data_IF_912413554526
#
_entry.id   IF_912413554526
#
_cell.length_a   1.000
_cell.length_b   1.000
_cell.length_c   1.000
_cell.angle_alpha   90.00
_cell.angle_beta   90.00
_cell.angle_gamma   90.00
#
_symmetry.space_group_name_H-M   'P 1'
#
loop_
_entity.id
_entity.type
_entity.pdbx_description
1 polymer ?
#
# COMPACT_ATOMS: atom_id res chain seq x y z
N UNK A 1 -24.71 -14.04 -6.38
CA UNK A 1 -23.04 -13.24 -6.11
C UNK A 1 -22.52 -12.01 -6.86
N UNK A 2 -22.81 -11.25 -7.73
CA UNK A 2 -22.92 -9.93 -8.35
C UNK A 2 -23.14 -9.19 -7.18
N UNK A 3 -24.52 -9.28 -7.05
CA UNK A 3 -24.95 -7.80 -6.22
C UNK A 3 -24.61 -8.04 -5.04
N UNK A 4 -24.29 -8.74 -4.23
CA UNK A 4 -23.57 -8.93 -2.90
C UNK A 4 -22.33 -7.93 -2.92
N UNK A 5 -21.66 -7.94 -3.56
CA UNK A 5 -20.16 -7.53 -3.75
C UNK A 5 -20.13 -6.53 -3.90
N UNK A 6 -21.48 -5.62 -4.80
CA UNK A 6 -21.55 -4.21 -4.84
C UNK A 6 -22.26 -3.81 -3.25
N UNK A 7 -23.27 -4.04 -2.93
CA UNK A 7 -23.96 -4.17 -1.86
C UNK A 7 -22.85 -4.21 -0.74
N UNK A 8 -21.96 -4.95 -0.62
CA UNK A 8 -20.72 -4.46 0.32
C UNK A 8 -20.04 -3.70 0.45
N UNK A 9 -19.47 -3.09 -1.30
CA UNK A 9 -18.83 -1.73 -1.32
C UNK A 9 -19.41 -0.95 -1.03
N UNK A 10 -20.67 -0.68 -1.40
CA UNK A 10 -21.26 0.38 -0.70
C UNK A 10 -21.60 0.97 0.82
N UNK A 11 -21.63 -0.80 1.32
CA UNK A 11 -21.65 -0.74 2.58
C UNK A 11 -20.15 0.26 3.57
N UNK A 12 -19.05 0.21 3.02
CA UNK A 12 -17.89 0.48 3.33
C UNK A 12 -18.07 2.46 3.24
N UNK A 13 -18.72 3.09 2.96
CA UNK A 13 -18.87 4.39 2.58
C UNK A 13 -20.10 4.96 4.88
N UNK A 14 -20.72 3.92 5.05
CA UNK A 14 -21.67 3.82 6.25
C UNK A 14 -21.14 3.38 7.41
N UNK A 15 -19.38 2.94 7.25
CA UNK A 15 -19.13 2.05 8.38
C UNK A 15 -17.48 2.65 8.93
N UNK A 16 -17.28 3.83 8.72
CA UNK A 16 -15.97 4.49 9.48
C UNK A 16 -14.91 3.54 9.36
N UNK A 17 -15.08 2.37 8.26
CA UNK A 17 -13.87 1.32 8.03
C UNK A 17 -12.50 1.61 7.83
N UNK A 18 -12.45 3.07 7.46
CA UNK A 18 -10.95 4.03 6.42
C UNK A 18 -9.77 3.31 7.77
N UNK A 19 -9.65 3.71 8.73
CA UNK A 19 -8.90 3.16 9.84
C UNK A 19 -8.47 1.11 9.56
N UNK A 20 -8.92 0.92 8.51
CA UNK A 20 -8.46 -0.74 8.80
C UNK A 20 -7.58 -0.43 7.05
N UNK A 21 -7.85 0.63 6.17
CA UNK A 21 -6.85 0.63 5.15
C UNK A 21 -5.48 1.27 5.09
N UNK A 22 -5.16 2.06 6.22
CA UNK A 22 -4.43 2.56 6.32
C UNK A 22 -2.81 1.78 6.68
N UNK A 23 -2.81 0.55 6.54
CA UNK A 23 -2.06 -0.63 6.46
C UNK A 23 -0.74 -0.36 5.20
N UNK A 24 -1.51 -0.09 4.32
CA UNK A 24 -0.52 -0.14 2.86
C UNK A 24 -0.71 1.52 2.81
N UNK A 25 -0.89 2.19 3.61
CA UNK A 25 -0.26 3.83 3.46
C UNK A 25 0.91 4.31 4.46
N UNK A 26 0.75 3.41 5.29
CA UNK A 26 1.38 3.59 6.74
C UNK A 26 2.75 2.16 6.37
N UNK A 27 3.14 2.03 4.79
CA UNK A 27 3.53 1.62 4.30
C UNK A 27 5.36 2.49 3.49
N UNK A 28 4.48 3.89 3.40
CA UNK A 28 4.87 5.02 2.56
C UNK A 28 5.61 5.61 3.38
N UNK A 29 4.99 6.14 4.72
CA UNK A 29 5.08 6.94 5.28
C UNK A 29 6.56 6.70 6.71
N UNK A 30 6.85 5.83 6.84
CA UNK A 30 8.26 5.18 7.75
C UNK A 30 9.65 5.79 7.54
N UNK A 31 9.71 6.80 6.65
CA UNK A 31 10.61 7.79 6.74
C UNK A 31 10.86 9.34 6.65
N UNK A 32 11.57 9.56 7.64
CA UNK A 32 11.41 11.18 7.78
C UNK A 32 12.96 11.12 8.40
N UNK A 33 14.36 11.05 7.39
CA UNK A 33 15.72 11.74 8.40
C UNK A 33 16.18 12.24 6.95
N UNK A 34 16.83 13.48 7.45
CA UNK A 34 18.07 14.26 6.88
C UNK A 34 17.55 14.23 5.36
N UNK A 35 17.52 14.62 4.38
CA UNK A 35 18.13 14.68 2.95
C UNK A 35 19.28 14.96 2.86
N UNK A 36 20.04 14.06 2.63
CA UNK A 36 21.52 13.75 2.00
C UNK A 36 21.60 13.84 0.23
N UNK A 37 21.77 14.54 -0.39
CA UNK A 37 22.11 14.59 -1.50
C UNK A 37 23.14 13.69 -1.97
N UNK A 38 22.49 12.84 -2.72
CA UNK A 38 23.52 12.13 -3.22
C UNK A 38 24.03 11.64 -4.84
N UNK A 39 25.03 12.18 -5.10
CA UNK A 39 25.08 11.82 -6.33
C UNK A 39 24.86 10.80 -7.19
N UNK A 40 24.09 10.67 -8.17
CA UNK A 40 23.14 9.72 -9.08
C UNK A 40 24.72 8.63 -9.79
N UNK A 41 24.44 7.70 -9.78
CA UNK A 41 25.43 6.75 -10.49
C UNK A 41 24.91 5.92 -11.91
N UNK A 42 25.33 6.59 -12.72
CA UNK A 42 24.39 5.25 -14.23
C UNK A 42 24.06 4.02 -14.16
N UNK A 43 24.02 3.51 -12.77
CA UNK A 43 23.62 2.32 -12.93
C UNK A 43 22.24 2.49 -12.31
N UNK A 44 21.35 3.41 -12.28
CA UNK A 44 20.17 3.72 -11.27
C UNK A 44 19.05 3.57 -12.99
N UNK A 45 19.47 3.99 -14.52
CA UNK A 45 18.72 3.37 -15.34
C UNK A 45 18.31 2.87 -16.14
N UNK A 46 19.00 1.43 -15.69
CA UNK A 46 18.31 0.29 -15.87
C UNK A 46 16.54 -0.36 -15.22
N UNK A 47 16.42 0.36 -14.19
CA UNK A 47 15.18 -0.07 -13.20
C UNK A 47 13.68 0.43 -14.18
N UNK A 48 13.25 -0.15 -15.25
CA UNK A 48 11.68 0.44 -15.50
C UNK A 48 10.62 1.26 -14.75
N UNK A 49 11.46 2.39 -14.64
CA UNK A 49 10.91 2.96 -12.94
C UNK A 49 10.38 4.64 -13.80
N UNK A 50 9.95 4.49 -14.58
CA UNK A 50 8.84 5.34 -15.09
C UNK A 50 7.68 4.70 -15.76
N UNK A 51 6.65 5.12 -15.20
CA UNK A 51 5.45 4.90 -16.03
C UNK A 51 4.54 4.18 -14.98
N UNK A 52 2.61 4.56 -14.70
CA UNK A 52 2.31 3.53 -13.79
C UNK A 52 1.57 2.69 -14.74
N UNK A 53 1.24 3.02 -15.93
CA UNK A 53 0.35 1.79 -16.70
C UNK A 53 1.07 1.52 -18.11
N UNK A 54 0.97 0.20 -17.95
CA UNK A 54 1.37 -0.75 -18.84
C UNK A 54 0.32 -2.08 -19.64
N UNK A 55 0.73 -1.74 -20.87
CA UNK A 55 0.75 -3.15 -21.35
C UNK A 55 1.25 -4.45 -21.55
N UNK A 56 1.00 -5.51 -21.42
CA UNK A 56 1.43 -6.91 -21.22
C UNK A 56 0.58 -7.83 -22.27
N UNK A 57 1.97 -8.13 -23.21
CA UNK A 57 1.55 -8.69 -24.66
C UNK A 57 2.02 -9.88 -24.87
N UNK A 58 1.49 -11.17 -25.21
CA UNK A 58 2.29 -12.22 -25.28
C UNK A 58 1.86 -13.26 -26.90
N UNK A 59 2.10 -13.45 -27.57
CA UNK A 59 1.45 -13.87 -28.72
C UNK A 59 0.65 -15.08 -28.62
N UNK A 60 -0.34 -15.10 -29.84
CA UNK A 60 -1.62 -15.45 -29.83
C UNK A 60 -3.19 -15.15 -28.48
N UNK A 61 -2.43 -14.16 -27.58
CA UNK A 61 -3.41 -13.67 -27.08
C UNK A 61 -4.04 -12.06 -26.85
N UNK A 62 -4.94 -11.70 -26.29
CA UNK A 62 -5.46 -11.08 -25.97
C UNK A 62 -4.76 -10.02 -25.41
N UNK A 63 -3.94 -8.69 -25.06
CA UNK A 63 -3.71 -7.62 -24.03
C UNK A 63 -3.95 -8.03 -23.18
N UNK A 64 -3.02 -7.94 -21.87
CA UNK A 64 -3.58 -7.17 -20.64
C UNK A 64 -2.91 -6.17 -20.08
N UNK A 65 -3.59 -5.79 -18.72
CA UNK A 65 -2.93 -4.37 -18.19
C UNK A 65 -2.98 -4.44 -17.21
N UNK A 66 -1.26 -3.72 -16.63
CA UNK A 66 -0.88 -3.64 -15.00
C UNK A 66 -0.96 -1.93 -14.78
N UNK A 67 -1.68 -1.60 -13.85
CA UNK A 67 -1.13 -0.38 -13.07
C UNK A 67 -0.78 -0.59 -11.65
N UNK A 68 -0.10 0.73 -11.89
CA UNK A 68 0.66 1.39 -10.48
C UNK A 68 -0.81 1.58 -9.17
N UNK A 69 -1.00 1.66 -8.66
CA UNK A 69 -1.68 2.57 -7.63
C UNK A 69 -1.07 3.18 -6.52
N UNK A 70 -1.90 4.19 -6.07
CA UNK A 70 -1.65 4.85 -4.72
C UNK A 70 -2.55 4.80 -3.57
N UNK A 71 -2.62 4.31 -2.64
CA UNK A 71 -3.53 4.12 -1.44
C UNK A 71 -4.31 5.22 -0.89
N UNK A 72 -4.28 6.32 -1.55
CA UNK A 72 -4.96 7.58 -1.05
C UNK A 72 -6.09 8.20 -2.11
N UNK A 73 -6.57 8.89 -1.20
CA UNK A 73 -8.13 9.94 -1.81
C UNK A 73 -7.62 10.98 -2.18
N UNK A 74 -6.60 11.65 -2.85
CA UNK A 74 -5.90 12.81 -3.53
C UNK A 74 -6.46 13.07 -4.82
N UNK A 75 -7.28 13.92 -5.23
CA UNK A 75 -7.92 14.35 -6.34
C UNK A 75 -7.40 14.13 -7.75
N UNK A 76 -5.84 14.44 -7.65
CA UNK A 76 -4.74 14.49 -8.16
C UNK A 76 -4.58 12.90 -8.51
N UNK A 77 -4.39 12.42 -7.52
CA UNK A 77 -4.26 10.51 -7.93
C UNK A 77 -5.32 9.84 -8.68
N UNK A 78 -6.74 10.45 -8.18
CA UNK A 78 -8.04 9.62 -8.60
C UNK A 78 -8.61 9.91 -10.00
N UNK A 79 -7.66 10.79 -10.74
CA UNK A 79 -7.53 11.13 -12.21
C UNK A 79 -7.33 9.97 -12.65
N UNK A 80 -6.63 9.42 -12.51
CA UNK A 80 -6.15 7.56 -13.12
C UNK A 80 -7.29 7.35 -13.58
N UNK A 81 -8.05 6.86 -12.33
CA UNK A 81 -9.06 5.90 -12.67
C UNK A 81 -9.60 6.51 -14.10
N UNK A 82 -10.14 7.45 -14.43
CA UNK A 82 -10.92 8.08 -16.03
C UNK A 82 -9.48 7.46 -17.45
N UNK A 83 -8.29 7.98 -16.59
CA UNK A 83 -7.44 7.14 -18.01
C UNK A 83 -7.88 5.86 -17.94
N UNK A 84 -8.07 4.82 -16.81
CA UNK A 84 -8.06 3.35 -16.89
C UNK A 84 -8.99 2.69 -17.14
N UNK A 85 -10.22 3.58 -16.99
CA UNK A 85 -11.91 3.01 -17.00
C UNK A 85 -11.96 1.72 -17.92
N UNK A 86 -11.51 2.53 -19.70
CA UNK A 86 -11.89 2.11 -21.20
C UNK A 86 -10.99 0.70 -20.91
N UNK A 87 -10.28 0.74 -20.53
CA UNK A 87 -9.84 -0.75 -20.20
C UNK A 87 -10.18 -1.66 -19.11
N UNK A 88 -10.47 -0.89 -17.87
CA UNK A 88 -11.08 -1.98 -17.06
C UNK A 88 -12.62 -2.14 -16.92
N UNK A 89 -13.52 -1.73 -18.10
CA UNK A 89 -14.76 -2.12 -18.55
C UNK A 89 -14.81 -3.42 -18.88
N UNK A 90 -14.03 -3.66 -19.91
CA UNK A 90 -14.01 -4.58 -20.96
C UNK A 90 -12.61 -5.69 -20.56
N UNK A 91 -12.27 -5.78 -19.98
CA UNK A 91 -11.35 -6.64 -18.53
C UNK A 91 -12.32 -7.79 -18.42
N UNK A 92 -11.56 -8.98 -18.56
CA UNK A 92 -12.51 -10.36 -18.46
C UNK A 92 -12.21 -10.27 -16.76
N UNK A 93 -11.39 -10.02 -15.96
CA UNK A 93 -11.03 -9.59 -14.59
C UNK A 93 -10.27 -8.73 -14.26
N UNK A 94 -10.78 -7.71 -13.04
CA UNK A 94 -9.80 -6.84 -12.48
C UNK A 94 -8.98 -8.00 -11.53
N UNK A 95 -8.14 -7.92 -11.14
CA UNK A 95 -6.87 -8.20 -10.22
C UNK A 95 -6.56 -7.32 -9.92
N UNK A 96 -6.78 -7.17 -8.28
CA UNK A 96 -6.69 -6.03 -7.03
C UNK A 96 -5.25 -6.85 -6.15
N UNK A 97 -4.37 -6.39 -5.28
CA UNK A 97 -3.91 -6.36 -4.15
C UNK A 97 -4.19 -7.91 -3.45
N UNK A 98 -5.48 -7.57 -3.04
CA UNK A 98 -6.65 -8.10 -1.90
C UNK A 98 -8.52 -8.15 -2.39
N UNK A 99 -8.87 -8.89 -2.23
CA UNK A 99 -10.05 -9.33 -2.10
C UNK A 99 -10.99 -8.01 -1.33
N UNK A 100 -11.16 -7.05 -1.92
CA UNK A 100 -12.10 -5.92 -0.92
C UNK A 100 -13.78 -6.84 -0.57
N UNK A 101 -13.32 -7.81 0.25
CA UNK A 101 -15.08 -8.20 0.76
C UNK A 101 -14.73 -7.91 1.99
N UNK A 102 -16.12 -7.89 2.58
CA UNK A 102 -16.41 -7.86 4.30
C UNK A 102 -15.52 -8.89 5.09
N UNK A 103 -15.35 -10.07 4.31
CA UNK A 103 -14.60 -10.83 5.40
C UNK A 103 -12.95 -10.84 5.52
N UNK A 104 -12.02 -10.13 4.35
CA UNK A 104 -11.22 -9.35 4.18
C UNK A 104 -10.88 -7.96 5.08
N UNK A 105 -11.77 -7.71 5.28
CA UNK A 105 -11.57 -6.28 6.05
C UNK A 105 -11.72 -6.77 7.00
N UNK A 106 -12.82 -7.52 7.84
CA UNK A 106 -12.73 -8.17 9.53
C UNK A 106 -11.19 -9.10 9.67
N UNK A 107 -10.49 -9.76 8.58
CA UNK A 107 -9.57 -10.40 8.56
C UNK A 107 -8.20 -9.34 8.77
N UNK A 108 -8.39 -8.12 8.51
CA UNK A 108 -7.37 -7.02 8.08
C UNK A 108 -7.84 -6.10 9.52
N UNK A 109 -8.93 -5.92 10.29
CA UNK A 109 -8.90 -5.46 11.51
C UNK A 109 -8.10 -6.53 12.73
N UNK A 110 -8.50 -7.83 12.40
CA UNK A 110 -8.45 -8.39 13.29
C UNK A 110 -7.06 -8.73 13.18
N UNK A 111 -6.20 -8.68 12.53
CA UNK A 111 -4.73 -8.78 12.38
C UNK A 111 -3.92 -7.73 12.94
N UNK A 112 -4.56 -6.67 13.22
CA UNK A 112 -3.96 -5.65 13.83
C UNK A 112 -4.23 -5.54 15.53
N UNK A 113 -4.91 -6.57 15.88
CA UNK A 113 -5.67 -6.76 17.34
C UNK A 113 -4.47 -7.61 17.93
N UNK A 114 -3.84 -7.53 19.07
CA UNK A 114 -2.94 -8.74 19.99
C UNK A 114 -3.68 -9.62 20.23
N UNK A 115 -2.95 -11.01 20.28
CA UNK A 115 -3.08 -12.04 20.11
C UNK A 115 -2.32 -12.78 21.38
N UNK A 116 -0.94 -12.57 22.16
CA UNK A 116 -0.69 -12.53 23.40
C UNK A 116 -1.51 -12.63 25.05
N UNK A 117 -2.77 -11.99 24.84
CA UNK A 117 -3.25 -11.90 26.41
C UNK A 117 -3.11 -10.84 26.88
N UNK A 118 -1.80 -9.70 26.52
CA UNK A 118 -1.44 -8.28 27.22
C UNK A 118 -1.81 -7.31 26.56
N UNK A 119 -2.17 -6.20 27.37
CA UNK A 119 -2.72 -4.88 26.22
C UNK A 119 -1.35 -3.89 26.08
N UNK A 120 -1.57 -3.10 25.18
CA UNK A 120 -0.66 -2.67 25.06
C UNK A 120 0.31 -1.25 25.93
N UNK A 121 -0.47 -0.87 26.67
CA UNK A 121 -0.12 -0.34 27.90
C UNK A 121 0.79 -1.86 29.24
N UNK A 122 0.82 -2.91 28.84
CA UNK A 122 1.22 -3.35 29.50
C UNK A 122 2.72 -4.08 28.91
N UNK A 123 2.97 -3.93 27.43
CA UNK A 123 3.89 -4.07 26.54
C UNK A 123 4.80 -2.60 26.61
N UNK A 124 4.36 -1.32 26.49
CA UNK A 124 4.93 -0.55 26.47
C UNK A 124 5.24 0.59 28.13
N UNK A 125 6.49 0.96 28.25
CA UNK A 125 6.53 2.14 29.31
C UNK A 125 5.18 3.15 29.59
N UNK A 126 5.45 3.15 31.03
CA UNK A 126 4.14 3.87 31.09
C UNK A 126 4.43 5.62 30.49
N UNK A 127 5.03 6.35 30.61
CA UNK A 127 5.60 7.19 29.96
C UNK A 127 5.47 7.66 28.18
N UNK A 128 5.65 5.92 27.43
CA UNK A 128 5.83 6.02 26.03
C UNK A 128 4.45 5.75 26.04
N UNK A 129 3.71 4.89 26.45
CA UNK A 129 2.05 4.44 26.64
C UNK A 129 1.11 5.91 26.51
N UNK A 130 1.61 6.91 27.30
CA UNK A 130 1.09 7.87 27.34
C UNK A 130 1.07 9.30 26.38
N UNK A 131 2.09 9.15 26.19
CA UNK A 131 2.46 9.54 24.74
C UNK A 131 1.79 9.17 23.46
N UNK A 132 1.80 7.39 23.18
CA UNK A 132 0.66 6.98 22.08
C UNK A 132 -0.82 7.58 22.57
N UNK A 133 -0.97 7.42 23.60
CA UNK A 133 -2.44 7.56 24.27
C UNK A 133 -3.08 9.49 23.63
N UNK A 134 -2.15 10.05 23.74
CA UNK A 134 -2.38 11.26 23.26
C UNK A 134 -2.62 11.66 21.87
N UNK A 135 -1.46 11.31 21.22
CA UNK A 135 -1.14 11.16 19.53
C UNK A 135 -2.90 10.34 19.13
N UNK A 136 -3.25 9.40 19.66
CA UNK A 136 -4.05 8.43 19.32
C UNK A 136 -5.41 9.14 19.13
N UNK A 137 -5.11 9.90 20.26
CA UNK A 137 -7.21 10.78 20.59
C UNK A 137 -6.78 11.62 19.61
N UNK A 138 -6.16 12.62 18.82
CA UNK A 138 -5.99 13.38 17.69
C UNK A 138 -6.40 12.41 15.83
N UNK A 139 -6.61 10.95 16.13
CA UNK A 139 -6.64 10.02 15.38
C UNK A 139 -8.12 9.69 15.46
N UNK A 140 -8.83 10.45 16.95
CA UNK A 140 -9.89 9.32 17.08
C UNK A 140 -10.61 7.83 17.73
N UNK A 141 -8.82 7.57 18.05
CA UNK A 141 -8.26 6.44 18.61
C UNK A 141 -9.00 6.27 19.68
N UNK A 142 -10.66 5.77 20.09
CA UNK A 142 -10.75 5.47 21.44
C UNK A 142 -9.29 4.20 22.77
N UNK A 143 -9.32 4.77 24.24
CA UNK A 143 -8.15 4.35 24.32
C UNK A 143 -8.27 2.48 24.67
N UNK A 144 -9.91 2.33 24.83
CA UNK A 144 -10.02 0.94 24.49
C UNK A 144 -9.82 0.03 23.57
N UNK A 145 -9.73 1.01 22.36
CA UNK A 145 -9.16 0.00 20.82
C UNK A 145 -7.78 0.18 20.75
N UNK A 146 -7.36 1.53 21.15
CA UNK A 146 -5.68 1.34 21.18
C UNK A 146 -4.95 0.11 22.41
N UNK A 147 -5.00 -0.31 23.52
CA UNK A 147 -4.90 -0.89 24.53
C UNK A 147 -5.22 -2.29 23.64
N UNK A 148 -5.80 -2.78 22.53
CA UNK A 148 -5.58 -3.96 21.98
C UNK A 148 -4.42 -3.87 20.72
N UNK A 149 -4.21 -2.79 20.00
CA UNK A 149 -3.20 -2.92 18.88
C UNK A 149 -2.10 -3.62 18.90
N UNK A 150 -1.08 -3.74 18.33
CA UNK A 150 0.37 -4.41 18.07
C UNK A 150 0.77 -3.43 18.06
N UNK A 151 2.06 -3.57 18.39
CA UNK A 151 3.20 -2.49 18.07
C UNK A 151 3.35 -2.11 16.94
N UNK A 152 3.19 -2.65 15.35
CA UNK A 152 3.07 -2.48 14.24
C UNK A 152 2.50 -2.14 13.58
N UNK A 153 0.78 -1.83 14.23
CA UNK A 153 0.01 -0.89 13.92
C UNK A 153 -0.22 0.10 14.89
N UNK A 154 0.45 0.45 15.78
CA UNK A 154 0.23 1.94 16.60
C UNK A 154 1.69 2.69 15.91
N UNK A 155 2.89 2.19 15.35
CA UNK A 155 3.59 3.04 14.64
C UNK A 155 3.28 3.71 13.41
N UNK A 156 2.51 3.75 12.48
CA UNK A 156 1.95 4.87 11.94
C UNK A 156 1.16 5.87 12.24
N UNK A 157 0.35 5.70 13.63
CA UNK A 157 -0.41 6.32 14.14
C UNK A 157 0.39 7.33 14.87
N UNK A 158 1.46 6.94 15.54
CA UNK A 158 2.69 8.02 15.92
C UNK A 158 3.71 8.42 15.28
N UNK A 159 3.37 8.19 13.70
CA UNK A 159 3.67 9.19 12.64
C UNK A 159 2.70 10.19 12.32
N UNK A 160 1.89 10.22 12.75
CA UNK A 160 0.72 10.84 13.07
C UNK A 160 0.23 11.32 11.26
N UNK A 161 0.11 10.02 10.27
CA UNK A 161 -0.13 9.77 9.15
C UNK A 161 -2.25 9.23 9.23
N UNK A 162 -2.38 10.66 7.91
CA UNK A 162 -4.14 10.37 8.17
C UNK A 162 -4.11 8.82 7.42
N UNK A 163 -5.10 8.23 8.18
CA UNK A 163 -5.94 6.87 7.47
C UNK A 163 -6.18 6.77 5.69
N UNK A 164 -6.53 8.20 5.53
CA UNK A 164 -6.83 7.81 3.97
C UNK A 164 -6.59 9.80 3.84
N UNK A 165 -5.51 9.92 3.39
CA UNK A 165 -5.09 11.18 2.85
C UNK A 165 -5.52 11.49 1.84
N UNK A 166 -6.59 12.66 1.69
CA UNK A 166 -6.87 13.42 0.50
C UNK A 166 -6.10 14.58 0.33
N UNK A 167 -6.58 15.76 -0.17
CA UNK A 167 -5.74 16.67 -0.74
C UNK A 167 -5.29 17.70 0.34
N UNK A 168 -4.13 18.13 0.48
CA UNK A 168 -3.76 18.96 1.25
C UNK A 168 -3.45 18.10 2.73
N UNK A 169 -2.78 16.90 2.49
CA UNK A 169 -2.95 15.68 3.50
C UNK A 169 -3.62 15.24 4.81
N UNK A 170 -5.01 16.19 4.41
CA UNK A 170 -5.94 15.83 5.08
C UNK A 170 -6.99 14.71 5.02
N UNK A 171 -7.90 14.00 6.16
CA UNK A 171 -8.40 12.88 5.86
C UNK A 171 -9.58 13.17 5.16
N UNK A 172 -9.85 12.28 4.22
CA UNK A 172 -10.50 12.05 3.09
C UNK A 172 -11.99 11.50 3.03
N UNK A 173 -13.17 11.73 2.82
CA UNK A 173 -14.24 11.17 3.13
C UNK A 173 -14.21 10.14 1.41
N UNK A 174 -13.66 10.34 0.61
CA UNK A 174 -13.86 10.00 -0.75
C UNK A 174 -12.71 8.46 -0.60
N UNK A 175 -13.37 7.26 -1.46
CA UNK A 175 -12.25 6.14 -1.18
C UNK A 175 -11.47 6.23 -1.98
N UNK A 176 -10.27 5.44 -1.67
CA UNK A 176 -9.24 5.32 -2.32
C UNK A 176 -8.85 4.90 -3.56
N UNK A 177 -7.90 4.73 -4.47
CA UNK A 177 -7.83 4.81 -5.63
C UNK A 177 -8.71 3.29 -6.10
N UNK A 178 -7.43 2.33 -5.66
CA UNK A 178 -8.10 1.00 -5.48
C UNK A 178 -9.38 0.63 -5.25
N UNK A 179 -10.18 1.02 -4.77
CA UNK A 179 -11.73 0.88 -3.91
C UNK A 179 -12.36 1.13 -5.32
N UNK A 180 -11.76 2.54 -6.03
CA UNK A 180 -12.94 3.03 -6.93
C UNK A 180 -12.58 2.30 -8.31
N UNK A 181 -11.54 1.84 -8.24
CA UNK A 181 -11.44 0.66 -9.60
C UNK A 181 -12.08 -0.23 -8.94
N UNK A 182 -12.09 -0.78 -8.31
CA UNK A 182 -12.54 -2.73 -7.63
C UNK A 182 -14.18 -2.13 -7.96
N UNK A 183 -15.02 -0.90 -7.49
CA UNK A 183 -16.42 -0.35 -7.93
C UNK A 183 -16.77 -0.26 -9.05
N UNK A 184 -16.05 0.40 -9.56
CA UNK A 184 -15.98 0.83 -11.18
C UNK A 184 -16.12 -1.05 -12.24
N UNK A 185 -15.22 -2.02 -11.61
CA UNK A 185 -15.42 -3.00 -11.96
C UNK A 185 -16.69 -4.05 -11.87
N UNK A 186 -17.26 -3.83 -10.76
CA UNK A 186 -18.01 -4.52 -10.22
C UNK A 186 -19.55 -3.71 -10.85
N UNK A 187 -19.61 -2.53 -10.61
CA UNK A 187 -20.89 -1.94 -11.79
C UNK A 187 -20.89 -2.08 -13.20
N UNK A 188 -19.57 -2.65 -13.63
CA UNK A 188 -19.72 -3.09 -15.22
C UNK A 188 -19.71 -4.46 -15.43
N UNK A 189 -19.89 -5.29 -14.30
CA UNK A 189 -19.96 -6.47 -14.05
C UNK A 189 -18.63 -7.51 -14.68
N UNK A 190 -17.36 -6.95 -14.48
CA UNK A 190 -16.31 -7.26 -14.29
C UNK A 190 -15.91 -8.21 -13.11
N UNK A 191 -15.34 -9.19 -13.63
CA UNK A 191 -14.75 -10.06 -12.00
C UNK A 191 -14.17 -8.84 -11.22
N UNK A 192 -13.69 -9.07 -9.78
CA UNK A 192 -13.15 -8.96 -9.43
C UNK A 192 -12.31 -9.88 -8.22
N UNK A 193 -11.07 -9.86 -8.48
CA UNK A 193 -10.59 -10.73 -7.33
C UNK A 193 -9.22 -10.30 -6.71
N UNK A 194 -8.59 -10.63 -5.51
CA UNK A 194 -7.32 -10.48 -5.04
C UNK A 194 -6.34 -11.47 -5.21
N UNK A 195 -4.92 -11.05 -5.32
CA UNK A 195 -4.11 -11.70 -6.13
C UNK A 195 -3.07 -12.60 -4.45
N UNK A 196 -3.94 -11.96 -3.61
CA UNK A 196 -3.23 -11.98 -2.45
C UNK A 196 -4.47 -12.23 -1.36
N UNK A 197 -4.35 -12.89 0.02
CA UNK A 197 -5.30 -12.83 1.01
C UNK A 197 -4.43 -11.51 2.11
N UNK A 198 -5.73 -11.09 2.86
CA UNK A 198 -5.10 -10.16 4.00
C UNK A 198 -4.06 -10.59 4.86
N UNK A 199 -4.05 -11.72 5.34
CA UNK A 199 -3.52 -12.39 5.97
C UNK A 199 -1.85 -12.53 5.19
N UNK A 200 -1.74 -12.96 4.14
CA UNK A 200 -0.69 -13.08 3.66
C UNK A 200 0.00 -11.82 3.76
N UNK A 201 -0.87 -10.81 3.51
CA UNK A 201 0.05 -9.46 3.06
C UNK A 201 0.41 -9.07 4.78
N UNK A 202 -0.29 -9.32 5.68
CA UNK A 202 -0.18 -8.95 6.79
C UNK A 202 0.98 -9.18 7.36
N UNK A 203 0.98 -10.71 6.99
CA UNK A 203 1.88 -11.86 8.03
C UNK A 203 3.23 -10.86 8.14
N UNK A 204 3.64 -10.22 7.24
CA UNK A 204 4.93 -9.60 7.16
C UNK A 204 5.42 -8.75 8.24
N UNK A 205 4.28 -8.21 9.15
CA UNK A 205 4.55 -7.48 9.90
C UNK A 205 4.74 -8.43 10.94
N UNK A 206 3.89 -9.52 11.34
CA UNK A 206 3.63 -9.94 12.68
C UNK A 206 4.63 -10.81 13.24
N UNK A 207 6.25 -10.33 12.27
CA UNK A 207 7.56 -11.22 12.95
C UNK A 207 7.55 -10.79 14.51
N UNK A 208 7.75 -11.93 15.37
CA UNK A 208 7.39 -11.71 16.95
C UNK A 208 8.46 -10.84 17.80
N UNK A 209 9.82 -9.99 16.55
CA UNK A 209 10.89 -9.27 17.37
C UNK A 209 9.95 -7.98 17.69
N UNK A 210 9.00 -7.62 18.64
CA UNK A 210 8.03 -6.76 19.48
C UNK A 210 9.68 -5.33 19.42
N UNK A 211 10.79 -5.58 19.45
CA UNK A 211 11.41 -4.91 20.05
C UNK A 211 11.74 -3.90 18.77
N UNK A 212 11.68 -4.27 17.51
CA UNK A 212 11.88 -3.73 16.11
C UNK A 212 11.26 -2.53 16.53
N UNK A 213 9.75 -2.85 16.59
CA UNK A 213 8.63 -1.86 16.19
C UNK A 213 8.58 -0.81 17.70
N UNK A 214 8.92 -1.29 18.35
CA UNK A 214 9.00 -0.41 19.88
C UNK A 214 10.26 0.62 19.90
N UNK A 215 11.34 -0.16 18.91
CA UNK A 215 12.42 1.07 18.73
C UNK A 215 11.95 2.16 17.77
N UNK A 216 11.40 1.57 16.94
CA UNK A 216 10.47 2.53 15.47
C UNK A 216 9.84 3.97 16.18
N UNK A 217 9.18 2.91 17.54
CA UNK A 217 7.97 4.06 17.81
C UNK A 217 8.66 5.01 19.40
N UNK A 218 9.60 4.32 19.76
CA UNK A 218 10.29 5.27 20.31
C UNK A 218 11.09 6.81 19.74
N UNK A 219 11.76 6.63 18.60
CA UNK A 219 12.61 7.52 17.47
C UNK A 219 11.82 8.17 17.17
N UNK A 220 10.42 7.26 16.55
CA UNK A 220 9.35 8.77 16.18
C UNK A 220 9.06 9.63 17.00
N UNK A 221 8.52 9.14 18.09
CA UNK A 221 8.23 9.88 19.35
C UNK A 221 9.37 11.06 19.96
N UNK A 222 10.51 11.17 19.99
CA UNK A 222 12.11 12.25 19.93
C UNK A 222 12.15 12.70 18.59
N UNK A 223 11.60 12.89 18.06
CA UNK A 223 10.64 13.69 16.43
C UNK A 223 10.63 14.64 16.96
N UNK A 224 10.21 15.93 17.00
CA UNK A 224 9.39 16.80 17.37
C UNK A 224 8.77 17.20 16.15
N UNK A 225 9.25 17.07 14.98
CA UNK A 225 8.99 17.41 13.35
C UNK A 225 8.60 16.05 13.11
N UNK A 226 7.80 15.05 13.48
CA UNK A 226 7.58 13.91 12.79
C UNK A 226 6.55 14.44 11.64
N UNK A 227 5.36 15.13 12.51
CA UNK A 227 4.08 15.21 11.96
C UNK A 227 4.57 16.26 10.72
N UNK A 228 4.89 17.03 10.47
CA UNK A 228 5.44 18.13 9.36
C UNK A 228 6.06 17.28 8.19
N UNK A 229 7.54 16.60 8.29
CA UNK A 229 7.51 16.02 7.59
C UNK A 229 7.11 15.12 7.20
N UNK A 230 5.74 13.95 7.91
CA UNK A 230 4.80 13.00 7.35
C UNK A 230 4.13 13.46 5.69
N UNK A 231 3.60 15.14 6.30
CA UNK A 231 2.83 15.26 4.96
C UNK A 231 3.48 16.12 4.15
N UNK A 232 4.95 16.91 4.61
CA UNK A 232 5.76 16.69 3.12
C UNK A 232 5.83 15.75 2.55
N UNK A 233 6.42 14.77 2.91
CA UNK A 233 6.75 13.48 2.25
C UNK A 233 5.52 13.00 1.82
N UNK A 234 4.38 12.77 2.14
CA UNK A 234 3.64 12.67 1.59
C UNK A 234 3.10 12.78 0.21
N UNK A 235 2.91 14.84 0.26
CA UNK A 235 2.90 15.67 -1.10
C UNK A 235 4.33 15.21 -2.10
N UNK A 236 5.45 15.07 -1.86
CA UNK A 236 6.36 14.76 -2.47
C UNK A 236 6.08 13.13 -3.11
N UNK A 237 5.24 12.39 -2.48
CA UNK A 237 5.06 10.82 -3.16
C UNK A 237 3.76 11.01 -4.28
N UNK A 238 2.95 11.78 -3.36
CA UNK A 238 1.95 12.31 -4.51
C UNK A 238 2.55 12.92 -5.72
N UNK A 239 3.59 13.68 -5.99
CA UNK A 239 3.87 14.56 -6.98
C UNK A 239 4.82 13.63 -7.63
N UNK A 240 5.58 12.64 -6.99
CA UNK A 240 6.31 11.50 -7.98
C UNK A 240 5.07 10.48 -8.51
N UNK A 241 4.25 10.19 -8.42
CA UNK A 241 2.81 9.48 -8.61
C UNK A 241 2.64 10.20 -9.81
N UNK A 242 1.76 11.36 -9.73
CA UNK A 242 1.60 11.87 -11.01
C UNK A 242 2.67 12.29 -11.64
N UNK A 243 4.02 13.00 -11.59
CA UNK A 243 4.87 12.49 -12.79
C UNK A 243 5.29 11.31 -13.21
N UNK A 244 4.36 10.24 -12.63
CA UNK A 244 4.66 8.58 -13.25
C UNK A 244 6.13 8.23 -12.89
N UNK A 245 6.68 8.55 -12.29
CA UNK A 245 8.23 8.35 -11.07
C UNK A 245 8.07 6.82 -10.45
N UNK A 246 7.84 6.41 -10.57
CA UNK A 246 8.14 4.61 -9.98
C UNK A 246 9.53 4.88 -9.18
N UNK A 247 10.66 4.97 -9.83
CA UNK A 247 11.87 5.01 -9.60
C UNK A 247 12.04 5.70 -8.27
N UNK A 248 11.73 7.22 -8.25
CA UNK A 248 11.89 8.21 -7.66
C UNK A 248 11.70 7.63 -6.37
N UNK A 249 9.88 7.48 -5.98
CA UNK A 249 9.77 6.02 -4.96
C UNK A 249 10.32 5.12 -4.26
N UNK A 250 10.70 4.28 -5.23
CA UNK A 250 11.57 2.91 -4.58
C UNK A 250 13.06 3.36 -4.46
N UNK A 251 13.49 4.49 -4.62
CA UNK A 251 14.83 4.66 -4.09
C UNK A 251 15.03 5.64 -3.42
N UNK A 252 13.75 6.37 -3.00
CA UNK A 252 13.58 7.32 -1.56
C UNK A 252 13.19 6.40 -0.51
N UNK A 253 12.64 4.77 -0.93
CA UNK A 253 12.51 3.82 0.15
C UNK A 253 13.85 3.22 0.39
N UNK A 254 14.49 2.67 -0.63
CA UNK A 254 16.20 2.46 -0.05
C UNK A 254 16.63 3.52 0.64
N UNK A 255 16.65 4.52 0.18
CA UNK A 255 17.72 5.62 0.84
C UNK A 255 17.31 5.57 2.46
N UNK A 256 15.82 6.29 2.48
CA UNK A 256 15.83 5.68 3.96
C UNK A 256 15.84 4.69 4.77
N UNK A 257 15.66 3.52 4.04
CA UNK A 257 16.24 2.34 4.80
C UNK A 257 17.65 2.17 5.11
N UNK A 258 18.92 2.90 4.67
CA UNK A 258 20.22 3.17 4.74
C UNK A 258 20.33 3.83 6.13
N UNK A 259 19.44 4.29 7.04
CA UNK A 259 19.35 4.58 8.07
C UNK A 259 18.72 3.85 9.06
N UNK A 260 18.12 2.74 9.13
CA UNK A 260 17.42 2.01 9.63
C UNK A 260 18.10 0.99 10.10
N UNK A 261 17.71 0.16 11.18
CA UNK A 261 18.14 -0.93 11.29
C UNK A 261 18.34 -1.97 10.02
N UNK A 262 19.08 -3.03 9.93
CA UNK A 262 19.12 -4.12 8.58
C UNK A 262 17.73 -4.70 8.79
N UNK A 263 16.90 -4.97 9.58
CA UNK A 263 15.63 -6.11 10.38
C UNK A 263 14.95 -5.09 9.17
N UNK A 264 14.68 -3.69 8.63
CA UNK A 264 13.98 -2.80 8.26
C UNK A 264 13.79 -3.11 6.82
N UNK A 265 15.32 -3.87 6.04
CA UNK A 265 15.04 -3.73 4.76
C UNK A 265 14.33 -4.91 4.74
N UNK A 266 14.84 -5.95 5.68
CA UNK A 266 14.43 -7.33 5.40
C UNK A 266 12.81 -7.04 5.10
N UNK A 267 12.01 -6.29 6.33
CA UNK A 267 10.44 -6.22 6.64
C UNK A 267 10.25 -5.84 5.27
N UNK A 268 10.78 -4.74 4.71
CA UNK A 268 10.01 -3.92 3.47
C UNK A 268 10.76 -3.78 2.34
N UNK A 269 11.61 -4.54 1.98
CA UNK A 269 12.07 -4.44 1.34
C UNK A 269 12.12 -6.23 0.46
N UNK A 270 12.34 -7.93 1.25
CA UNK A 270 12.30 -8.34 0.81
C UNK A 270 11.07 -8.89 1.47
N UNK A 271 10.30 -9.26 2.44
CA UNK A 271 8.96 -9.72 2.65
C UNK A 271 7.78 -8.72 2.04
N UNK A 272 7.81 -7.52 1.95
CA UNK A 272 6.64 -6.38 1.84
C UNK A 272 6.60 -6.46 0.25
N UNK A 273 7.81 -6.10 -0.34
CA UNK A 273 7.62 -6.13 -1.90
C UNK A 273 8.32 -7.16 -2.71
N UNK A 274 9.80 -7.44 -2.52
CA UNK A 274 9.96 -8.69 -3.35
C UNK A 274 9.23 -9.96 -3.22
N UNK A 275 8.94 -10.65 -1.96
CA UNK A 275 8.32 -11.67 -1.83
C UNK A 275 6.88 -11.80 -2.37
N UNK A 276 5.83 -10.71 -1.99
CA UNK A 276 4.71 -10.34 -2.55
C UNK A 276 4.41 -10.48 -3.76
N UNK A 277 6.07 -9.77 -4.84
CA UNK A 277 5.62 -9.75 -6.02
C UNK A 277 5.93 -11.11 -7.13
N UNK A 278 6.42 -12.14 -5.82
CA UNK A 278 6.20 -13.58 -6.48
C UNK A 278 4.67 -13.98 -6.50
N UNK A 279 4.72 -13.66 -5.34
CA UNK A 279 3.14 -14.07 -4.82
C UNK A 279 1.88 -13.70 -5.83
N UNK A 280 1.94 -11.86 -6.14
CA UNK A 280 1.04 -11.29 -6.81
C UNK A 280 1.49 -11.94 -8.40
N UNK A 281 2.79 -11.81 -8.93
CA UNK A 281 3.16 -12.33 -10.02
C UNK A 281 2.69 -14.11 -10.67
N UNK A 282 2.48 -14.55 -10.00
CA UNK A 282 1.47 -16.26 -9.63
C UNK A 282 0.24 -16.13 -9.51
N UNK A 283 -0.09 -14.89 -9.05
CA UNK A 283 -1.90 -14.77 -8.60
C UNK A 283 -2.42 -14.14 -9.88
N UNK A 284 -1.67 -13.63 -10.88
CA UNK A 284 -2.36 -13.39 -12.14
C UNK A 284 -2.07 -14.14 -13.50
N UNK A 285 -1.01 -14.95 -12.85
CA UNK A 285 -1.27 -15.99 -14.26
C UNK A 285 -2.00 -16.58 -14.89
N UNK A 286 -2.88 -16.64 -14.11
CA UNK A 286 -4.39 -17.51 -14.87
C UNK A 286 -4.77 -16.32 -15.56
N UNK A 287 -5.24 -15.29 -15.37
CA UNK A 287 -5.57 -13.79 -16.22
C UNK A 287 -4.98 -13.61 -17.30
N UNK A 288 -3.19 -13.41 -17.33
CA UNK A 288 -2.86 -13.32 -18.14
C UNK A 288 -2.71 -14.53 -19.28
N UNK A 289 -2.35 -15.86 -18.90
CA UNK A 289 -2.48 -16.78 -19.58
C UNK A 289 -3.81 -16.74 -21.00
N UNK A 290 -4.97 -16.47 -20.11
CA UNK A 290 -6.12 -15.98 -20.55
C UNK A 290 -6.18 -14.74 -21.77
N UNK A 291 -5.47 -14.10 -21.40
CA UNK A 291 -5.42 -12.91 -21.85
C UNK A 291 -6.51 -12.08 -21.72
N UNK A 292 -6.78 -10.28 -21.93
CA UNK A 292 -7.66 -9.22 -21.42
C UNK A 292 -8.21 -9.16 -20.03
N UNK A 293 -6.71 -9.49 -18.82
CA UNK A 293 -7.18 -8.89 -17.97
C UNK A 293 -7.09 -7.57 -17.41
N UNK A 294 -6.87 -7.18 -16.61
CA UNK A 294 -6.69 -5.66 -15.64
C UNK A 294 -6.04 -5.69 -14.12
N UNK A 295 -5.26 -5.44 -13.97
CA UNK A 295 -4.10 -5.89 -12.17
C UNK A 295 -3.88 -4.39 -12.21
N UNK A 296 -4.17 -4.31 -11.01
CA UNK A 296 -3.95 -3.00 -10.44
C UNK A 296 -3.33 -3.23 -8.90
N UNK A 297 -2.54 -2.70 -8.65
CA UNK A 297 -1.52 -2.82 -7.36
C UNK A 297 -0.59 -1.79 -6.89
N UNK A 298 0.42 -1.88 -5.79
CA UNK A 298 0.67 -0.31 -5.53
C UNK A 298 2.02 -0.22 -6.25
N UNK A 299 2.26 1.35 -6.73
CA UNK A 299 3.10 1.19 -7.23
C UNK A 299 4.50 1.28 -6.97
N UNK A 300 5.10 1.17 -6.20
CA UNK A 300 6.65 0.28 -5.46
C UNK A 300 6.18 -0.87 -5.66
N UNK A 301 5.50 -1.70 -6.20
CA UNK A 301 5.59 -3.48 -6.84
C UNK A 301 6.30 -3.23 -8.36
N UNK A 302 6.35 -2.25 -8.88
CA UNK A 302 6.33 -2.49 -10.05
C UNK A 302 7.67 -2.58 -10.98
N UNK A 303 8.71 -1.29 -9.75
CA UNK A 303 10.21 -0.83 -10.33
C UNK A 303 10.86 -1.90 -9.71
N UNK A 304 12.38 -2.09 -10.04
CA UNK A 304 13.89 -2.56 -9.11
C UNK A 304 13.71 -4.12 -10.13
N UNK A 305 14.69 -5.00 -9.51
CA UNK A 305 14.99 -5.91 -9.86
C UNK A 305 14.07 -7.44 -9.60
N UNK A 306 13.70 -7.58 -8.93
CA UNK A 306 12.55 -7.93 -8.17
C UNK A 306 11.04 -7.59 -8.49
N UNK A 307 11.28 -5.89 -9.20
CA UNK A 307 9.48 -5.77 -9.61
C UNK A 307 8.67 -6.55 -10.21
N UNK A 308 7.95 -6.46 -10.28
CA UNK A 308 6.87 -7.05 -11.28
C UNK A 308 7.01 -7.18 -12.76
N UNK A 309 7.48 -6.07 -13.08
CA UNK A 309 7.62 -5.26 -14.85
C UNK A 309 9.08 -6.33 -15.04
N UNK A 310 9.72 -6.54 -14.33
CA UNK A 310 10.90 -7.62 -14.98
C UNK A 310 10.80 -8.83 -14.84
N UNK A 311 9.72 -9.34 -13.55
CA UNK A 311 9.24 -10.81 -13.16
C UNK A 311 8.22 -11.24 -14.55
N UNK A 312 7.89 -9.96 -15.19
CA UNK A 312 6.48 -10.20 -15.69
C UNK A 312 7.72 -10.59 -17.39
N UNK A 313 8.66 -9.71 -17.59
CA UNK A 313 9.39 -9.69 -18.75
C UNK A 313 10.46 -10.65 -19.02
N UNK A 314 10.59 -11.51 -17.70
CA UNK A 314 11.30 -12.80 -17.85
C UNK A 314 10.32 -13.72 -17.72
N UNK A 315 9.17 -13.45 -17.21
CA UNK A 315 8.44 -15.00 -17.70
C UNK A 315 7.92 -14.49 -19.27
N UNK A 316 8.78 -14.05 -19.70
CA UNK A 316 8.16 -13.59 -21.42
C UNK A 316 7.21 -13.01 -21.94
N UNK A 317 6.46 -12.32 -21.24
CA UNK A 317 5.34 -11.16 -22.25
C UNK A 317 6.23 -9.87 -22.34
N UNK A 318 6.26 -9.65 -23.05
CA UNK A 318 6.47 -7.84 -23.89
C UNK A 318 5.49 -7.04 -23.14
N UNK A 319 6.59 -6.31 -22.32
CA UNK A 319 5.83 -4.91 -21.14
C UNK A 319 5.86 -3.72 -21.71
N UNK A 320 5.21 -3.23 -21.99
CA UNK A 320 5.06 -1.78 -22.90
C UNK A 320 4.30 -0.45 -22.09
N UNK A 321 4.96 0.62 -21.62
CA UNK A 321 4.20 1.55 -20.95
C UNK A 321 3.38 2.19 -22.03
N UNK A 322 2.21 2.89 -21.63
CA UNK A 322 0.78 3.71 -21.71
C UNK A 322 1.32 4.96 -21.28
N UNK A 323 0.87 5.13 -20.17
CA UNK A 323 1.17 6.54 -19.79
C UNK A 323 2.95 7.50 -20.13
#
# INVERSE_FOLDING_TARGET
MRWSYLAELLSFRRQNIFPILACSLCLMAMFTTLAYVSTTNAAEETLNGHGLFWKLEREGREPSYLLGTMHVSDKRVLKLKDEVEPYIIKASVLYLEIDLTQREMREAHNARLRDDGRTLDEVLPPDIYEKVKEISKAHKIEEKQLKQLELWAVYPIVKSMPSNPGQDGQESADLPLDFQLGQLAALNSVEVKGLETVRDQLSVFRDRDHKIYYDAIVRALENPDAVENSVEMLEKYIQWYIDRDTNAFYISLLDDLKAEPPEMYNIWVERLLNKRNLIMANGMARGLVRGNSFTAVGALHLPGEKGLLNILTDRGYKVTRLD
#
